data_IF_719932454222
#
_entry.id   IF_719932454222
#
_cell.length_a   1.000
_cell.length_b   1.000
_cell.length_c   1.000
_cell.angle_alpha   90.00
_cell.angle_beta   90.00
_cell.angle_gamma   90.00
#
_symmetry.space_group_name_H-M   'P 1'
#
loop_
_entity.id
_entity.type
_entity.pdbx_description
1 polymer ?
#
# COMPACT_ATOMS: atom_id res chain seq x y z
N UNK A 1 3.25 11.52 20.58
CA UNK A 1 3.86 11.02 19.04
C UNK A 1 3.02 11.16 18.26
N UNK A 2 3.20 11.68 17.06
CA UNK A 2 2.21 11.69 15.77
C UNK A 2 2.37 10.40 15.29
N UNK A 3 1.03 9.65 15.22
CA UNK A 3 0.60 8.20 14.46
C UNK A 3 1.01 8.11 13.10
N UNK A 4 0.61 9.03 12.23
CA UNK A 4 0.45 9.55 10.64
C UNK A 4 2.09 9.72 10.31
N UNK A 5 3.11 10.74 11.01
CA UNK A 5 4.43 10.70 10.51
C UNK A 5 5.18 9.27 10.90
N UNK A 6 4.84 8.45 12.54
CA UNK A 6 5.44 7.41 12.22
C UNK A 6 5.18 6.32 11.35
N UNK A 7 3.48 6.24 10.93
CA UNK A 7 3.51 5.31 9.68
C UNK A 7 4.03 5.37 8.36
N UNK A 8 4.50 6.65 8.26
CA UNK A 8 5.03 7.07 7.14
C UNK A 8 6.78 6.50 7.18
N UNK A 9 7.30 6.46 8.48
CA UNK A 9 8.90 6.52 8.51
C UNK A 9 8.55 4.34 8.62
N UNK A 10 7.52 3.87 8.97
CA UNK A 10 7.81 2.31 9.14
C UNK A 10 7.49 1.89 8.14
N UNK A 11 6.66 2.17 7.12
CA UNK A 11 6.24 1.61 5.76
C UNK A 11 7.27 2.22 4.31
N UNK A 12 8.14 3.25 4.93
CA UNK A 12 9.06 3.27 3.98
C UNK A 12 10.55 2.00 4.53
N UNK A 13 10.06 1.15 5.72
CA UNK A 13 11.37 0.13 5.38
C UNK A 13 10.77 -0.89 4.48
N UNK A 14 11.89 -2.09 4.76
CA UNK A 14 11.31 -3.45 3.99
C UNK A 14 10.29 -4.21 4.75
N UNK A 15 9.61 -5.29 4.18
CA UNK A 15 8.52 -5.92 4.88
C UNK A 15 9.56 -6.88 6.34
N UNK A 16 10.25 -7.03 5.89
CA UNK A 16 11.33 -7.93 7.10
C UNK A 16 11.55 -7.05 8.32
N UNK A 17 11.94 -5.56 8.04
CA UNK A 17 12.76 -5.08 8.92
C UNK A 17 11.18 -4.38 9.73
N UNK A 18 9.98 -4.16 9.67
CA UNK A 18 8.82 -3.32 9.83
C UNK A 18 8.32 -4.11 11.11
N UNK A 19 8.08 -5.49 11.36
CA UNK A 19 7.63 -5.60 12.34
C UNK A 19 8.88 -5.57 13.28
N UNK A 20 9.84 -5.18 13.60
CA UNK A 20 10.85 -5.43 14.13
C UNK A 20 10.76 -3.64 14.80
N UNK A 21 10.54 -2.67 13.93
CA UNK A 21 10.92 -1.16 14.21
C UNK A 21 9.28 -1.18 14.59
N UNK A 22 8.32 -1.12 13.97
CA UNK A 22 6.92 -1.25 14.95
C UNK A 22 7.08 -1.68 16.29
N UNK A 23 7.39 -2.76 16.47
CA UNK A 23 7.72 -3.31 18.11
C UNK A 23 8.41 -2.33 18.97
N UNK A 24 9.55 -1.50 18.41
CA UNK A 24 10.46 -0.89 19.22
C UNK A 24 9.54 0.53 19.19
N UNK A 25 9.08 1.40 18.31
CA UNK A 25 8.56 2.28 18.51
C UNK A 25 7.28 2.69 19.44
N UNK A 26 5.99 1.32 19.22
CA UNK A 26 5.12 0.88 20.26
C UNK A 26 6.19 0.98 21.27
N UNK A 27 6.72 0.23 21.78
CA UNK A 27 7.62 -0.06 23.46
C UNK A 27 7.84 1.22 23.66
N UNK A 28 8.44 2.41 22.96
CA UNK A 28 8.97 3.70 23.29
C UNK A 28 8.25 4.23 23.64
N UNK A 29 6.63 4.74 22.78
CA UNK A 29 6.19 5.02 23.20
C UNK A 29 5.25 5.06 24.33
N UNK A 30 5.17 3.64 24.63
CA UNK A 30 4.04 2.79 26.37
C UNK A 30 5.18 3.42 27.41
N UNK A 31 6.77 3.09 27.24
CA UNK A 31 7.41 3.59 28.18
C UNK A 31 7.55 5.13 28.55
N UNK A 32 7.20 5.98 27.47
CA UNK A 32 7.19 7.62 27.19
C UNK A 32 5.50 8.04 28.51
N UNK A 33 5.09 6.62 28.73
CA UNK A 33 3.16 7.08 28.61
C UNK A 33 2.07 7.11 28.01
N UNK A 34 2.83 7.19 26.40
CA UNK A 34 1.94 7.17 25.17
C UNK A 34 1.27 5.93 24.86
N UNK A 35 0.12 5.47 25.78
CA UNK A 35 0.03 4.19 25.61
C UNK A 35 -1.39 4.51 24.19
N UNK A 36 -1.81 5.25 24.08
CA UNK A 36 -2.58 5.18 23.04
C UNK A 36 -2.02 5.39 21.22
N UNK A 37 -0.81 6.09 21.51
CA UNK A 37 0.52 5.95 20.25
C UNK A 37 0.89 4.38 20.41
N UNK A 38 0.75 3.96 21.04
CA UNK A 38 1.60 2.73 21.53
C UNK A 38 0.56 1.63 20.91
N UNK A 39 -0.79 1.49 21.18
CA UNK A 39 -1.67 0.86 20.77
C UNK A 39 -1.99 0.80 19.03
N UNK A 40 -1.93 1.79 18.88
CA UNK A 40 -2.10 2.39 17.40
C UNK A 40 -1.08 1.98 16.62
N UNK A 41 0.18 2.24 16.83
CA UNK A 41 1.43 1.86 15.99
C UNK A 41 1.31 -0.01 15.84
N UNK A 42 0.98 -0.42 17.12
CA UNK A 42 0.77 -1.59 17.13
C UNK A 42 -0.23 -2.33 16.42
N UNK A 43 -1.61 -1.76 15.75
CA UNK A 43 -2.31 -1.99 14.89
C UNK A 43 -2.00 -1.54 13.13
N UNK A 44 -0.68 -1.05 13.33
CA UNK A 44 -0.45 -1.19 11.71
C UNK A 44 -0.04 -2.81 11.35
N UNK A 45 -0.97 -2.69 10.35
CA UNK A 45 -0.40 -4.42 9.33
C UNK A 45 1.03 -4.20 8.66
N UNK A 46 1.69 -5.27 8.68
CA UNK A 46 2.79 -5.29 7.84
C UNK A 46 2.62 -5.36 6.33
N UNK A 47 3.42 -4.69 5.74
CA UNK A 47 2.97 -4.11 3.93
C UNK A 47 3.24 -5.73 3.77
N UNK A 48 2.06 -5.89 2.70
CA UNK A 48 2.65 -6.94 1.49
C UNK A 48 3.55 -5.98 0.65
N UNK A 49 4.43 -7.53 -0.08
CA UNK A 49 5.49 -6.30 -1.23
C UNK A 49 5.23 -6.26 -2.17
N UNK A 50 3.86 -6.28 -2.50
CA UNK A 50 3.49 -5.36 -3.40
C UNK A 50 3.35 -3.82 -3.06
N UNK A 51 2.62 -3.69 -1.71
CA UNK A 51 2.21 -2.41 -1.39
C UNK A 51 3.63 -1.54 -0.95
N UNK A 52 4.56 -2.74 -0.43
CA UNK A 52 5.62 -1.94 -0.05
C UNK A 52 6.54 -1.18 -1.69
N UNK A 53 6.66 -2.24 -2.54
CA UNK A 53 7.08 -1.97 -3.56
C UNK A 53 5.99 -0.42 -3.94
N UNK A 54 4.86 -0.41 -4.15
CA UNK A 54 4.30 1.43 -4.14
C UNK A 54 4.85 2.52 -3.29
N UNK A 55 4.95 2.36 -2.32
CA UNK A 55 5.21 2.94 -1.26
C UNK A 55 6.49 3.34 -1.68
N UNK A 56 7.72 2.24 -1.71
CA UNK A 56 9.05 2.93 -2.88
C UNK A 56 8.66 3.72 -3.80
N UNK A 57 8.15 3.29 -4.75
CA UNK A 57 8.01 4.50 -5.90
C UNK A 57 7.49 5.73 -5.91
N UNK A 58 6.53 6.01 -5.32
CA UNK A 58 6.24 6.87 -4.72
C UNK A 58 7.05 8.02 -3.66
N UNK A 59 7.75 7.57 -3.34
CA UNK A 59 9.09 8.23 -2.59
C UNK A 59 10.53 8.38 -3.78
N UNK A 60 10.32 7.49 -4.65
CA UNK A 60 11.94 7.71 -5.80
C UNK A 60 11.13 8.76 -6.85
N UNK A 61 10.05 8.16 -7.22
CA UNK A 61 9.62 9.05 -8.15
C UNK A 61 8.09 9.36 -7.90
N UNK A 62 8.04 10.76 -7.23
CA UNK A 62 6.26 10.98 -7.15
C UNK A 62 5.57 11.10 -8.25
N UNK A 63 6.23 11.76 -9.43
CA UNK A 63 5.83 12.17 -10.80
C UNK A 63 5.55 10.79 -11.48
N UNK A 64 6.65 9.70 -11.50
CA UNK A 64 6.35 8.26 -12.27
C UNK A 64 5.46 7.25 -11.64
N UNK A 65 4.65 7.78 -10.21
CA UNK A 65 3.46 6.85 -10.29
C UNK A 65 2.16 6.88 -10.91
N UNK A 66 2.21 8.12 -11.35
CA UNK A 66 0.97 8.80 -12.29
C UNK A 66 0.77 7.99 -13.40
N UNK A 67 1.92 7.92 -14.13
CA UNK A 67 2.38 7.19 -15.37
C UNK A 67 2.18 5.42 -15.15
N UNK A 68 2.25 5.14 -13.91
CA UNK A 68 1.78 3.36 -13.32
C UNK A 68 0.44 3.36 -13.21
N UNK A 69 -0.33 4.61 -12.50
CA UNK A 69 -1.24 3.88 -12.22
C UNK A 69 -2.52 4.58 -13.62
N UNK A 70 -2.15 5.37 -14.48
CA UNK A 70 -3.05 5.44 -15.95
C UNK A 70 -2.68 3.95 -16.44
N UNK A 71 -1.03 3.53 -16.74
CA UNK A 71 -1.29 2.34 -17.70
C UNK A 71 -2.02 1.08 -17.01
N UNK A 72 -2.31 1.08 -15.26
CA UNK A 72 -2.91 0.05 -14.96
C UNK A 72 -4.37 0.29 -15.01
N UNK A 73 -5.24 1.34 -15.64
CA UNK A 73 -5.98 1.62 -15.48
C UNK A 73 -6.52 1.55 -17.10
N UNK A 74 -5.70 1.72 -18.35
CA UNK A 74 -5.97 1.33 -19.41
C UNK A 74 -6.01 -0.09 -19.55
N UNK A 75 -4.90 -0.90 -19.08
CA UNK A 75 -5.02 -2.81 -19.06
C UNK A 75 -6.01 -2.87 -18.40
N UNK A 76 -6.86 -2.06 -17.21
CA UNK A 76 -8.38 -2.50 -16.95
C UNK A 76 -9.22 -2.09 -18.07
N UNK A 77 -9.27 -1.57 -18.06
CA UNK A 77 -10.24 -0.89 -19.31
C UNK A 77 -10.60 -1.90 -20.92
N UNK A 78 -8.99 -2.02 -21.00
CA UNK A 78 -8.79 -3.22 -21.90
C UNK A 78 -8.98 -4.36 -21.68
N UNK A 79 -9.28 -4.94 -20.44
CA UNK A 79 -9.34 -6.11 -20.34
C UNK A 79 -11.16 -6.18 -20.19
N UNK A 80 -11.66 -5.03 -19.89
CA UNK A 80 -13.14 -5.24 -19.47
C UNK A 80 -13.50 -5.30 -21.10
N UNK A 81 -13.38 -4.03 -21.75
CA UNK A 81 -13.69 -4.07 -23.39
C UNK A 81 -13.60 -5.28 -23.60
N UNK A 82 -12.51 -6.28 -24.46
CA UNK A 82 -12.81 -7.23 -24.61
C UNK A 82 -13.27 -8.39 -24.12
N UNK A 83 -13.78 -8.26 -22.87
CA UNK A 83 -14.81 -9.38 -21.99
C UNK A 83 -16.37 -9.13 -22.80
N UNK A 84 -16.32 -7.53 -22.77
CA UNK A 84 -17.84 -7.53 -23.33
C UNK A 84 -18.08 -7.53 -24.43
N UNK A 85 -16.99 -7.29 -25.43
CA UNK A 85 -16.91 -7.68 -26.98
C UNK A 85 -17.11 -9.29 -26.92
N UNK A 86 -16.42 -10.14 -26.32
CA UNK A 86 -16.56 -11.29 -26.28
C UNK A 86 -17.81 -11.97 -26.14
N UNK A 87 -18.43 -11.26 -24.75
CA UNK A 87 -19.84 -11.15 -24.76
C UNK A 87 -21.35 -11.53 -25.86
N UNK A 88 -20.76 -10.08 -25.89
CA UNK A 88 -21.70 -9.79 -27.37
C UNK A 88 -21.56 -10.67 -28.37
N UNK A 89 -20.23 -11.08 -28.81
CA UNK A 89 -20.05 -12.08 -30.48
C UNK A 89 -20.87 -13.24 -29.83
N UNK A 90 -20.87 -14.16 -28.45
CA UNK A 90 -21.63 -15.47 -28.34
C UNK A 90 -22.80 -15.26 -27.92
N UNK A 91 -22.91 -13.38 -27.63
CA UNK A 91 -24.84 -13.25 -28.04
C UNK A 91 -25.51 -13.18 -29.10
N UNK A 92 -24.89 -13.13 -29.94
CA UNK A 92 -25.32 -13.05 -31.21
C UNK A 92 -25.11 -14.57 -32.14
N UNK A 93 -24.41 -15.31 -31.91
CA UNK A 93 -24.45 -16.76 -32.10
C UNK A 93 -25.67 -17.77 -31.70
N UNK A 94 -26.72 -17.56 -30.84
CA UNK A 94 -27.72 -17.96 -30.34
C UNK A 94 -28.85 -17.95 -30.81
#
# INVERSE_FOLDING_TARGET
>A
MDVSAVALELYGLTPEEFTAARNSVAKTAKAAGDVRTSVAVMALRKPTLAAWLANILVRADPDGINNLTELGEELREAHLTRDANQQRLTSFEG
#
